data_IF_354668910106
#
_entry.id   IF_354668910106
#
_cell.length_a   1.000
_cell.length_b   1.000
_cell.length_c   1.000
_cell.angle_alpha   90.00
_cell.angle_beta   90.00
_cell.angle_gamma   90.00
#
_symmetry.space_group_name_H-M   'P 1'
#
loop_
_entity.id
_entity.type
_entity.pdbx_description
1 polymer ?
#
# COMPACT_ATOMS: atom_id res chain seq x y z
N UNK A 1 -2.89 14.78 -4.04
CA UNK A 1 -3.12 14.22 -2.77
C UNK A 1 -2.25 13.92 -2.27
N UNK A 2 -2.81 14.32 -1.07
CA UNK A 2 -1.53 14.91 0.20
C UNK A 2 -1.53 13.20 1.13
N UNK A 3 0.29 12.29 1.16
CA UNK A 3 0.31 11.30 1.91
C UNK A 3 1.25 11.48 2.99
N UNK A 4 0.90 10.59 4.08
CA UNK A 4 1.68 10.90 5.14
C UNK A 4 2.89 9.76 4.65
N UNK A 5 4.28 10.52 5.17
CA UNK A 5 5.15 9.27 5.05
C UNK A 5 5.34 8.19 6.18
N UNK A 6 4.76 8.68 7.21
CA UNK A 6 4.70 7.31 8.67
C UNK A 6 2.96 7.09 8.84
N UNK A 7 3.06 6.08 9.62
CA UNK A 7 1.43 6.00 9.97
C UNK A 7 1.32 5.40 11.59
N UNK A 8 0.63 5.64 12.25
CA UNK A 8 0.48 5.17 13.95
C UNK A 8 0.54 3.70 14.12
N UNK A 9 -0.23 3.13 13.24
CA UNK A 9 -0.47 1.79 13.32
C UNK A 9 -0.82 0.90 11.87
N UNK A 10 -0.85 -0.21 11.55
CA UNK A 10 -1.10 -0.88 10.71
C UNK A 10 -2.96 -0.36 9.65
N UNK A 11 -3.61 -0.18 10.46
CA UNK A 11 -4.74 0.21 9.87
C UNK A 11 -4.94 1.22 9.65
N UNK A 12 -4.51 2.24 10.51
CA UNK A 12 -4.39 3.38 9.35
C UNK A 12 -3.61 3.51 7.97
N UNK A 13 -2.30 2.80 7.96
CA UNK A 13 -1.81 2.43 7.07
C UNK A 13 -2.15 1.47 5.67
N UNK A 14 -3.56 0.66 5.97
CA UNK A 14 -3.94 -0.10 4.82
C UNK A 14 -5.24 0.42 4.48
N UNK A 15 -5.60 1.52 5.47
CA UNK A 15 -6.55 2.71 4.81
C UNK A 15 -6.31 3.29 4.05
N UNK A 16 -4.93 4.19 4.30
CA UNK A 16 -4.25 4.65 3.17
C UNK A 16 -3.92 4.38 2.12
N UNK A 17 -3.31 3.19 1.72
CA UNK A 17 -3.13 2.45 0.95
C UNK A 17 -4.64 1.85 -0.13
N UNK A 18 -5.18 1.58 0.56
CA UNK A 18 -6.88 0.87 0.06
C UNK A 18 -7.23 2.46 -0.68
N UNK A 19 -7.11 3.32 -0.17
CA UNK A 19 -7.72 4.61 -0.56
C UNK A 19 -7.13 5.28 -1.82
N UNK A 20 -6.15 5.21 -1.85
CA UNK A 20 -4.68 5.21 -2.73
C UNK A 20 -5.18 4.54 -4.05
N UNK A 21 -5.40 3.55 -3.82
CA UNK A 21 -5.51 2.45 -4.97
C UNK A 21 -7.18 2.42 -5.63
N UNK A 22 -7.94 2.64 -4.74
CA UNK A 22 -9.24 3.01 -4.91
C UNK A 22 -9.61 4.25 -6.29
N UNK A 23 -8.80 5.61 -5.88
CA UNK A 23 -8.90 6.20 -6.66
C UNK A 23 -8.08 6.41 -7.75
N UNK A 24 -7.54 5.51 -7.79
CA UNK A 24 -6.63 5.09 -9.07
C UNK A 24 -7.89 4.34 -10.10
N UNK A 25 -8.24 3.27 -9.77
CA UNK A 25 -9.70 2.66 -10.00
C UNK A 25 -10.52 3.53 -10.74
N UNK A 26 -10.85 4.30 -9.72
CA UNK A 26 -12.23 5.56 -10.46
C UNK A 26 -11.64 6.62 -10.94
N UNK A 27 -10.27 6.65 -11.21
CA UNK A 27 -9.44 7.53 -12.60
C UNK A 27 -9.57 8.62 -11.72
N UNK A 28 -9.68 8.53 -10.39
CA UNK A 28 -9.13 10.37 -10.01
C UNK A 28 -8.22 10.61 -10.31
N UNK A 29 -6.66 9.65 -9.94
CA UNK A 29 -5.31 9.87 -9.95
C UNK A 29 -4.71 8.98 -11.28
N UNK A 30 -3.89 9.34 -11.80
CA UNK A 30 -3.26 8.82 -12.53
C UNK A 30 -2.46 7.57 -12.28
N UNK A 31 -2.20 6.09 -12.88
CA UNK A 31 -1.23 4.97 -12.62
C UNK A 31 -0.12 5.81 -12.08
N UNK A 32 0.90 6.89 -12.67
CA UNK A 32 2.29 6.67 -12.10
C UNK A 32 2.32 7.54 -10.83
N UNK A 33 1.18 8.30 -10.14
CA UNK A 33 0.97 8.90 -9.33
C UNK A 33 0.38 7.52 -8.23
N UNK A 34 -0.63 7.11 -8.66
CA UNK A 34 -0.56 6.09 -7.61
C UNK A 34 0.66 4.98 -7.27
N UNK A 35 1.43 4.99 -8.05
CA UNK A 35 2.38 3.87 -8.23
C UNK A 35 3.36 4.67 -6.99
N UNK A 36 3.75 5.62 -7.48
CA UNK A 36 4.54 6.60 -6.68
C UNK A 36 3.80 6.80 -5.22
N UNK A 37 3.28 6.88 -4.83
CA UNK A 37 2.30 7.03 -3.43
C UNK A 37 2.40 5.30 -2.62
N UNK A 38 2.27 4.37 -3.66
CA UNK A 38 2.17 3.48 -2.79
C UNK A 38 3.59 2.94 -2.04
N UNK A 39 4.48 2.84 -3.23
CA UNK A 39 5.76 2.53 -2.84
C UNK A 39 6.19 3.80 -1.92
N UNK A 40 6.37 4.90 -1.94
CA UNK A 40 6.50 5.51 -0.34
C UNK A 40 5.77 5.02 0.96
N UNK A 41 4.83 4.92 0.92
CA UNK A 41 3.88 4.21 1.90
C UNK A 41 4.72 3.25 2.18
N UNK A 42 4.91 2.40 1.51
CA UNK A 42 5.66 1.04 1.66
C UNK A 42 7.10 0.84 2.22
N UNK A 43 7.59 1.76 1.35
CA UNK A 43 8.90 1.90 2.25
C UNK A 43 9.16 2.57 3.10
N UNK A 44 8.64 3.72 3.64
CA UNK A 44 8.37 4.48 5.04
C UNK A 44 7.79 3.58 6.20
N UNK A 45 7.26 2.37 5.68
CA UNK A 45 6.50 1.46 6.50
C UNK A 45 6.58 0.01 6.58
N UNK A 46 8.35 -0.43 6.07
CA UNK A 46 8.08 -2.19 5.62
C UNK A 46 7.37 -2.90 7.12
N UNK A 47 7.93 -2.34 8.21
CA UNK A 47 7.49 -3.06 9.40
C UNK A 47 5.92 -3.79 10.04
N UNK A 48 5.62 -2.59 9.20
CA UNK A 48 3.91 -2.66 8.81
C UNK A 48 3.79 -3.31 7.86
N UNK A 49 4.07 -3.06 6.93
CA UNK A 49 3.40 -3.97 5.94
C UNK A 49 3.24 -5.25 5.73
N UNK A 50 4.80 -5.23 5.94
CA UNK A 50 5.31 -6.76 5.93
C UNK A 50 5.23 -7.65 7.31
N UNK A 51 5.20 -9.08 7.17
CA UNK A 51 5.55 -9.67 8.74
C UNK A 51 7.14 -10.20 8.30
N UNK A 52 7.13 -10.15 9.44
CA UNK A 52 8.82 -10.56 9.75
C UNK A 52 9.46 -11.66 9.46
N UNK A 53 10.45 -11.91 8.80
CA UNK A 53 10.95 -13.12 7.80
C UNK A 53 10.42 -13.81 6.73
N UNK A 54 9.28 -13.62 6.42
CA UNK A 54 8.27 -14.17 5.48
C UNK A 54 7.91 -13.23 4.01
N UNK A 55 8.43 -12.18 4.38
CA UNK A 55 7.98 -10.89 2.77
C UNK A 55 6.57 -11.28 3.10
N UNK A 56 5.41 -11.90 3.52
CA UNK A 56 4.27 -11.72 3.42
C UNK A 56 3.45 -10.28 4.08
N UNK A 57 2.59 -9.96 3.47
CA UNK A 57 1.39 -8.89 4.36
C UNK A 57 0.90 -9.16 5.55
N UNK A 58 1.21 -8.39 6.22
CA UNK A 58 0.27 -8.63 7.64
C UNK A 58 -1.12 -9.00 7.44
N UNK A 59 -1.56 -9.59 8.51
CA UNK A 59 -3.29 -9.97 8.50
C UNK A 59 -4.00 -8.96 8.83
N UNK A 60 -3.21 -7.78 9.56
CA UNK A 60 -4.54 -6.33 9.04
C UNK A 60 -4.04 -6.07 7.85
N UNK A 61 -3.24 -5.79 7.02
CA UNK A 61 -3.23 -5.29 5.67
C UNK A 61 -3.98 -6.45 4.83
N UNK A 62 -4.18 -7.60 4.98
CA UNK A 62 -5.09 -8.72 4.42
C UNK A 62 -6.61 -8.24 4.54
N UNK A 63 -6.66 -8.37 5.45
CA UNK A 63 -8.24 -7.67 6.33
C UNK A 63 -8.52 -6.80 5.60
N UNK A 64 -8.12 -5.69 5.90
CA UNK A 64 -8.52 -4.22 5.39
C UNK A 64 -8.74 -4.24 4.42
N UNK A 65 -7.31 -4.70 3.46
CA UNK A 65 -7.09 -4.02 1.99
C UNK A 65 -7.46 -5.27 0.82
N UNK A 66 -8.10 -6.49 1.30
CA UNK A 66 -7.95 -7.29 0.38
C UNK A 66 -7.11 -7.85 -0.62
N UNK A 67 -7.16 -9.18 -1.01
CA UNK A 67 -6.76 -9.42 -2.13
C UNK A 67 -6.44 -8.91 -3.55
N UNK A 68 -7.26 -8.29 -4.17
CA UNK A 68 -7.03 -7.62 -5.31
C UNK A 68 -5.94 -6.40 -5.21
N UNK A 69 -6.47 -5.45 -3.53
CA UNK A 69 -5.23 -4.28 -3.53
C UNK A 69 -4.61 -4.46 -3.39
N UNK A 70 -4.07 -5.80 -2.69
CA UNK A 70 -2.49 -6.57 -1.97
C UNK A 70 -2.11 -6.74 -3.75
N UNK A 71 -2.63 -7.22 -4.37
CA UNK A 71 -1.50 -8.11 -5.62
C UNK A 71 -1.47 -6.72 -6.46
N UNK A 72 -2.26 -5.19 -6.59
CA UNK A 72 -1.65 -4.21 -6.89
C UNK A 72 -0.17 -3.86 -6.49
N UNK A 73 -0.45 -3.55 -4.99
CA UNK A 73 0.73 -3.66 -4.04
C UNK A 73 2.17 -4.37 -4.49
N UNK A 74 1.65 -5.65 -4.67
CA UNK A 74 3.01 -6.49 -4.76
C UNK A 74 3.66 -6.48 -6.09
N UNK A 75 2.83 -6.71 -6.93
CA UNK A 75 3.05 -6.00 -8.26
C UNK A 75 4.25 -4.68 -8.62
N UNK A 76 3.28 -3.84 -8.06
CA UNK A 76 4.56 -2.54 -7.75
C UNK A 76 5.62 -2.68 -7.17
N UNK A 77 5.68 -3.13 -5.81
CA UNK A 77 6.86 -3.73 -4.76
C UNK A 77 7.56 -4.32 -5.44
N UNK A 78 7.77 -5.94 -6.41
CA UNK A 78 8.49 -6.42 -7.03
C UNK A 78 9.14 -5.37 -8.14
N UNK A 79 7.93 -4.75 -8.86
CA UNK A 79 8.88 -4.20 -10.38
C UNK A 79 9.86 -2.17 -9.92
N UNK A 80 9.37 -2.60 -8.78
CA UNK A 80 10.53 -1.07 -8.33
C UNK A 80 11.50 -1.11 -8.77
N UNK A 81 11.98 -1.92 -8.79
CA UNK A 81 14.00 -1.97 -9.02
C UNK A 81 14.62 -3.16 -8.18
#
# INVERSE_FOLDING_TARGET
MEIKSFYKNQRELAEALSKVIDKYWCSEIPENEMIDSVIKIVENNRSKVFTDGSGDFTTVLRQQCGKKRLEVVSKIWDNKG
#
